data_IF_082938069897
#
_entry.id   IF_082938069897
#
_cell.length_a   1.000
_cell.length_b   1.000
_cell.length_c   1.000
_cell.angle_alpha   90.00
_cell.angle_beta   90.00
_cell.angle_gamma   90.00
#
_symmetry.space_group_name_H-M   'P 1'
#
loop_
_entity.id
_entity.type
_entity.pdbx_description
1 polymer ?
#
# COMPACT_ATOMS: atom_id res chain seq x y z
N UNK A 1 36.74 7.15 4.91
CA UNK A 1 35.69 5.96 4.73
C UNK A 1 34.46 7.27 5.59
N UNK A 2 33.56 7.40 4.31
CA UNK A 2 32.22 8.02 4.73
C UNK A 2 31.46 7.81 5.64
N UNK A 3 30.35 8.85 6.25
CA UNK A 3 29.90 8.15 7.65
C UNK A 3 28.73 6.98 7.08
N UNK A 4 28.54 5.72 7.17
CA UNK A 4 27.59 4.81 6.99
C UNK A 4 26.39 4.88 7.30
N UNK A 5 25.83 6.30 8.95
CA UNK A 5 24.89 6.61 8.34
C UNK A 5 24.09 7.54 8.24
N UNK A 6 24.46 8.33 7.21
CA UNK A 6 24.21 9.73 6.49
C UNK A 6 22.50 8.94 5.70
N UNK A 7 21.90 9.90 6.35
CA UNK A 7 20.40 9.83 5.29
C UNK A 7 20.08 11.11 4.75
N UNK A 8 19.01 10.49 3.67
CA UNK A 8 18.75 11.60 2.86
C UNK A 8 16.87 11.03 2.57
N UNK A 9 16.29 11.83 2.18
CA UNK A 9 15.24 11.88 2.00
C UNK A 9 14.18 11.74 0.06
N UNK A 10 13.54 10.96 0.36
CA UNK A 10 13.40 10.47 -1.27
C UNK A 10 11.62 10.44 -1.04
N UNK A 11 10.93 11.12 -2.08
CA UNK A 11 9.89 11.00 -2.53
C UNK A 11 9.99 11.00 -4.01
N UNK A 12 8.56 10.01 -3.89
CA UNK A 12 8.04 9.38 -4.97
C UNK A 12 6.64 10.39 -5.36
N UNK A 13 7.15 11.25 -6.01
CA UNK A 13 6.01 12.18 -6.81
C UNK A 13 5.04 11.74 -7.16
N UNK A 14 3.41 12.86 -7.35
CA UNK A 14 2.37 12.15 -7.70
C UNK A 14 2.45 11.51 -9.15
N UNK A 15 3.24 12.09 -10.09
CA UNK A 15 3.29 10.87 -11.52
C UNK A 15 3.97 9.78 -11.40
N UNK A 16 5.36 9.81 -10.48
CA UNK A 16 5.15 8.22 -10.21
C UNK A 16 4.34 7.31 -9.70
N UNK A 17 3.71 7.85 -8.66
CA UNK A 17 2.59 7.07 -8.08
C UNK A 17 1.30 6.54 -9.17
N UNK A 18 1.22 7.61 -9.97
CA UNK A 18 0.04 7.52 -11.28
C UNK A 18 0.11 6.64 -11.98
N UNK A 19 1.88 6.50 -12.14
CA UNK A 19 2.49 5.69 -13.06
C UNK A 19 2.58 3.99 -12.55
N UNK A 20 2.38 3.69 -11.07
CA UNK A 20 3.04 2.58 -10.63
C UNK A 20 4.09 2.11 -10.08
N UNK A 21 5.01 3.32 -10.07
CA UNK A 21 6.09 2.90 -10.14
C UNK A 21 7.28 3.25 -8.31
N UNK A 22 6.10 3.18 -7.38
CA UNK A 22 6.31 3.48 -6.06
C UNK A 22 7.05 1.63 -5.42
N UNK A 23 6.84 0.96 -5.87
CA UNK A 23 7.29 -0.47 -5.63
C UNK A 23 8.55 -0.51 -6.81
N UNK A 24 8.69 -0.51 -7.94
CA UNK A 24 9.82 -0.18 -9.00
C UNK A 24 11.03 0.55 -8.00
N UNK A 25 10.68 1.86 -7.65
CA UNK A 25 11.57 2.66 -7.07
C UNK A 25 12.22 2.33 -5.71
N UNK A 26 11.04 1.80 -4.68
CA UNK A 26 11.82 1.09 -3.75
C UNK A 26 12.97 -0.11 -3.91
N UNK A 27 12.09 -0.65 -4.61
CA UNK A 27 13.04 -1.94 -5.02
C UNK A 27 14.47 -1.65 -5.54
N UNK A 28 14.69 -0.69 -6.22
CA UNK A 28 15.77 -0.21 -6.53
C UNK A 28 16.94 0.14 -5.96
N UNK A 29 16.43 0.65 -4.52
CA UNK A 29 17.09 1.53 -3.56
C UNK A 29 17.60 0.14 -2.37
N UNK A 30 16.69 -0.53 -2.51
CA UNK A 30 16.84 -1.90 -1.36
C UNK A 30 17.98 -2.75 -2.29
N UNK A 31 18.04 -2.92 -3.39
CA UNK A 31 18.65 -3.52 -4.50
C UNK A 31 20.48 -2.73 -4.77
N UNK A 32 20.29 -1.51 -4.41
CA UNK A 32 21.17 -0.84 -4.24
C UNK A 32 22.12 -1.55 -3.17
N UNK A 33 21.55 -2.00 -2.04
CA UNK A 33 21.88 -1.94 -0.75
C UNK A 33 21.86 -0.78 0.25
N UNK A 34 21.10 0.12 -0.16
CA UNK A 34 20.44 1.42 0.85
C UNK A 34 19.70 1.18 1.66
N UNK A 35 19.40 1.23 3.04
CA UNK A 35 18.22 0.56 4.01
C UNK A 35 17.24 1.42 4.08
N UNK A 36 16.11 1.00 3.98
CA UNK A 36 14.89 1.56 4.32
C UNK A 36 14.83 2.07 5.79
N UNK A 37 15.12 3.30 6.59
CA UNK A 37 14.79 3.31 7.70
C UNK A 37 13.57 4.24 8.02
N UNK A 38 12.50 4.83 7.36
CA UNK A 38 11.31 5.18 7.69
C UNK A 38 10.47 5.02 6.41
N UNK A 39 9.51 4.78 6.36
CA UNK A 39 8.50 5.25 5.32
C UNK A 39 7.02 5.42 5.37
N UNK A 40 6.34 6.41 4.78
CA UNK A 40 5.08 6.44 4.81
C UNK A 40 4.09 5.98 3.55
N UNK A 41 3.42 4.97 3.65
CA UNK A 41 2.50 4.47 2.63
C UNK A 41 1.28 5.24 3.05
N UNK A 42 0.43 5.22 2.32
CA UNK A 42 -1.10 5.60 2.31
C UNK A 42 -1.54 5.36 0.87
N UNK A 43 -2.44 4.54 0.89
CA UNK A 43 -2.56 4.48 -0.82
C UNK A 43 -4.50 4.43 -0.70
N UNK A 44 -4.67 4.74 -1.68
CA UNK A 44 -6.22 4.58 -2.38
C UNK A 44 -6.16 3.46 -3.33
N UNK A 45 -7.04 2.56 -3.37
CA UNK A 45 -7.32 1.71 -4.55
C UNK A 45 -8.95 1.64 -4.95
N UNK A 46 -8.69 1.10 -6.37
CA UNK A 46 -10.24 1.81 -7.12
C UNK A 46 -10.50 0.48 -7.84
N UNK A 47 -11.43 -0.20 -7.52
CA UNK A 47 -12.43 -1.51 -8.39
C UNK A 47 -13.27 -2.24 -7.90
N UNK A 48 -14.15 -3.07 -8.63
CA UNK A 48 -15.24 -3.80 -8.09
C UNK A 48 -15.20 -4.70 -6.50
N UNK A 49 -15.87 -4.62 -5.58
CA UNK A 49 -15.42 -5.35 -4.05
C UNK A 49 -14.01 -4.77 -3.44
N UNK A 50 -13.53 -3.71 -3.99
CA UNK A 50 -12.15 -3.41 -3.22
C UNK A 50 -11.91 -3.02 -1.95
N UNK A 51 -12.79 -3.14 -0.96
CA UNK A 51 -13.02 -2.82 0.23
C UNK A 51 -13.27 -4.41 0.71
N UNK A 52 -14.08 -5.10 0.23
CA UNK A 52 -14.31 -6.51 1.20
C UNK A 52 -13.25 -8.01 0.34
N UNK A 53 -12.97 -7.38 -0.69
CA UNK A 53 -11.76 -8.08 -1.43
C UNK A 53 -10.37 -8.53 -0.99
N UNK A 54 -9.81 -6.40 -0.78
CA UNK A 54 -8.92 -6.14 0.27
C UNK A 54 -8.92 -6.56 1.80
N UNK A 55 -9.73 -6.95 2.08
CA UNK A 55 -9.89 -7.43 3.41
C UNK A 55 -9.42 -8.96 3.43
N UNK A 56 -9.95 -9.48 2.45
CA UNK A 56 -9.67 -11.06 2.08
C UNK A 56 -8.11 -11.19 1.53
N UNK A 57 -7.66 -10.24 1.59
CA UNK A 57 -6.55 -10.36 0.63
C UNK A 57 -5.25 -10.00 2.32
N UNK A 58 -5.67 -9.00 2.72
CA UNK A 58 -5.15 -8.92 3.82
C UNK A 58 -4.98 -10.06 5.03
N UNK A 59 -6.17 -10.59 4.81
CA UNK A 59 -5.91 -11.74 6.19
C UNK A 59 -7.11 -11.13 7.29
N UNK A 60 -7.40 -12.06 8.27
CA UNK A 60 -7.68 -11.60 9.68
C UNK A 60 -6.90 -10.32 10.00
N UNK A 61 -7.51 -9.91 11.44
CA UNK A 61 -6.49 -8.35 12.17
C UNK A 61 -5.81 -9.63 12.62
N UNK A 62 -6.23 -10.64 12.93
CA UNK A 62 -4.88 -11.50 14.61
C UNK A 62 -4.24 -12.08 13.63
N UNK A 63 -2.92 -12.23 12.84
CA UNK A 63 -2.50 -12.66 12.19
C UNK A 63 -2.46 -14.43 12.06
N UNK A 64 -2.58 -14.96 13.80
CA UNK A 64 -3.02 -16.63 13.84
C UNK A 64 -4.00 -16.82 13.52
N UNK A 65 -5.23 -15.97 12.98
CA UNK A 65 -6.16 -16.78 12.19
C UNK A 65 -6.38 -16.18 10.46
N UNK A 66 -5.18 -16.09 10.28
CA UNK A 66 -4.98 -15.50 8.53
C UNK A 66 -4.22 -16.85 8.37
N UNK A 67 -5.11 -17.43 6.66
CA UNK A 67 -4.47 -17.93 6.13
C UNK A 67 -3.70 -17.78 5.25
N UNK A 68 -2.53 -19.08 5.31
CA UNK A 68 -1.08 -19.06 4.11
C UNK A 68 -1.87 -18.30 2.99
N UNK A 69 -0.36 -17.19 2.02
CA UNK A 69 -1.23 -16.45 1.05
C UNK A 69 -1.85 -15.46 1.36
N UNK A 70 -2.42 -15.26 2.51
CA UNK A 70 -2.86 -13.29 2.66
C UNK A 70 -1.88 -12.94 2.96
N UNK A 71 -1.67 -11.35 3.12
CA UNK A 71 -0.46 -10.85 3.36
C UNK A 71 -0.07 -10.54 5.15
N UNK A 72 -1.00 -10.89 5.98
CA UNK A 72 -1.14 -10.97 7.74
C UNK A 72 -0.42 -12.35 8.12
N UNK A 73 -0.86 -13.27 6.96
CA UNK A 73 -0.76 -14.93 7.35
C UNK A 73 0.49 -14.97 7.02
N UNK A 74 1.29 -15.13 5.78
CA UNK A 74 2.53 -14.50 5.27
C UNK A 74 3.36 -13.97 5.81
N UNK A 75 3.34 -12.66 6.79
CA UNK A 75 4.37 -11.57 7.20
C UNK A 75 4.18 -11.12 8.59
N UNK A 76 3.23 -11.91 9.41
CA UNK A 76 2.61 -11.39 10.78
C UNK A 76 2.53 -12.25 11.69
N UNK A 77 3.18 -12.18 12.88
CA UNK A 77 2.66 -12.88 13.98
C UNK A 77 1.84 -12.74 14.55
N UNK A 78 2.06 -11.13 15.21
CA UNK A 78 1.24 -10.42 16.62
C UNK A 78 -0.14 -9.26 15.68
N UNK A 79 -0.90 -9.14 16.78
CA UNK A 79 -2.23 -8.46 16.44
C UNK A 79 -1.54 -7.26 15.96
N UNK A 80 -0.80 -6.64 17.54
CA UNK A 80 -0.33 -5.23 17.55
C UNK A 80 1.15 -4.83 16.49
N UNK A 81 1.50 -5.53 15.52
CA UNK A 81 2.22 -5.77 14.94
C UNK A 81 2.11 -6.52 13.42
N UNK A 82 0.60 -6.09 13.06
CA UNK A 82 -0.42 -6.76 11.74
C UNK A 82 0.04 -6.20 10.37
N UNK A 83 1.56 -5.38 9.81
CA UNK A 83 2.01 -5.14 8.55
C UNK A 83 0.83 -4.42 7.99
N UNK A 84 0.04 -4.09 8.50
CA UNK A 84 -1.45 -3.52 7.11
C UNK A 84 -2.67 -3.23 7.84
N UNK A 85 -3.12 -2.07 7.43
CA UNK A 85 -4.30 -2.02 7.53
C UNK A 85 -5.08 -2.04 6.68
N UNK A 86 -6.51 -1.93 6.07
CA UNK A 86 -7.16 -1.49 5.31
C UNK A 86 -8.61 -1.56 5.85
N UNK A 87 -9.47 -0.69 5.27
CA UNK A 87 -11.08 0.03 5.58
C UNK A 87 -11.76 -1.21 5.92
N UNK A 88 -12.47 -1.17 6.82
CA UNK A 88 -13.81 -2.66 6.73
C UNK A 88 -15.36 -1.98 6.02
N UNK A 89 -15.73 -1.56 6.02
CA UNK A 89 -17.01 -0.94 4.90
C UNK A 89 -16.39 -0.23 4.12
N UNK A 90 -17.53 1.19 3.58
CA UNK A 90 -17.63 1.89 2.57
C UNK A 90 -17.48 3.51 3.64
N UNK A 91 -18.36 3.15 4.80
CA UNK A 91 -18.21 4.37 5.73
C UNK A 91 -16.87 4.59 5.98
N UNK A 92 -16.29 3.41 6.37
CA UNK A 92 -14.87 3.94 7.06
C UNK A 92 -13.52 4.23 5.94
N UNK A 93 -13.85 3.44 4.76
CA UNK A 93 -12.93 3.95 3.44
C UNK A 93 -13.59 5.17 3.27
N UNK A 94 -14.49 5.73 3.27
CA UNK A 94 -14.67 7.26 2.54
C UNK A 94 -14.17 7.94 3.65
N UNK A 95 -14.23 8.03 4.79
CA UNK A 95 -13.75 8.48 6.06
C UNK A 95 -12.52 8.66 6.43
N UNK A 96 -11.95 7.64 6.02
CA UNK A 96 -10.24 7.40 6.36
C UNK A 96 -9.96 8.25 5.06
N UNK A 97 -10.26 7.85 3.28
CA UNK A 97 -9.97 9.03 2.35
C UNK A 97 -9.75 10.04 2.23
N UNK A 98 -10.92 10.70 2.85
CA UNK A 98 -11.35 12.35 2.92
C UNK A 98 -9.90 12.94 3.99
N UNK A 99 -9.72 12.10 5.35
CA UNK A 99 -8.77 12.58 6.05
C UNK A 99 -7.63 12.34 5.95
N UNK A 100 -6.84 11.40 4.88
CA UNK A 100 -5.54 11.31 4.68
C UNK A 100 -5.55 12.12 3.19
N UNK A 101 -5.94 12.20 2.46
CA UNK A 101 -6.18 13.16 1.00
C UNK A 101 -6.84 14.08 0.66
N UNK A 102 -6.53 15.07 -0.04
CA UNK A 102 -7.40 15.95 -0.62
C UNK A 102 -8.23 15.48 -1.58
N UNK A 103 -9.04 15.91 -2.51
CA UNK A 103 -9.14 15.34 -3.49
C UNK A 103 -8.45 15.51 -4.49
N UNK A 104 -7.72 16.25 -4.55
CA UNK A 104 -6.46 16.75 -5.89
C UNK A 104 -5.56 15.76 -6.07
N UNK A 105 -5.17 15.31 -4.64
CA UNK A 105 -4.81 14.03 -4.54
C UNK A 105 -5.15 12.77 -5.24
N UNK A 106 -6.45 12.68 -5.21
CA UNK A 106 -6.70 11.34 -5.69
C UNK A 106 -7.07 11.61 -6.88
N UNK A 107 -6.15 10.86 -7.94
CA UNK A 107 -5.89 11.03 -9.47
C UNK A 107 -7.30 10.26 -10.11
N UNK A 108 -7.51 10.34 -10.97
CA UNK A 108 -8.68 10.08 -11.56
C UNK A 108 -8.14 9.36 -13.12
N UNK A 109 -8.21 8.14 -13.23
CA UNK A 109 -7.53 7.93 -14.80
C UNK A 109 -8.16 6.39 -15.68
N UNK A 110 -8.04 6.18 -16.50
CA UNK A 110 -8.70 4.98 -17.00
C UNK A 110 -7.85 4.05 -17.16
N UNK A 111 -7.85 2.88 -16.83
CA UNK A 111 -7.07 2.08 -16.95
C UNK A 111 -7.32 1.19 -18.64
N UNK A 112 -6.40 1.13 -19.18
CA UNK A 112 -6.50 0.56 -21.09
C UNK A 112 -6.63 -0.64 -20.80
N UNK A 113 -6.49 -1.61 -19.34
CA UNK A 113 -6.59 -3.50 -19.12
C UNK A 113 -8.68 -3.04 -18.74
N UNK A 114 -8.83 -2.46 -18.53
CA UNK A 114 -10.20 -1.84 -17.67
C UNK A 114 -11.19 -2.98 -18.42
N UNK A 115 -11.08 -2.44 -19.62
CA UNK A 115 -11.92 -3.46 -20.69
C UNK A 115 -11.77 -5.36 -20.56
N UNK A 116 -10.75 -5.50 -19.96
CA UNK A 116 -10.23 -6.97 -20.12
C UNK A 116 -10.38 -7.56 -18.66
N UNK A 117 -10.50 -7.21 -17.80
CA UNK A 117 -10.79 -6.90 -16.32
C UNK A 117 -12.28 -7.15 -15.90
N UNK A 118 -13.13 -6.07 -16.57
CA UNK A 118 -14.23 -5.88 -15.85
C UNK A 118 -15.40 -6.07 -17.22
N UNK A 119 -16.28 -7.14 -16.86
CA UNK A 119 -17.72 -7.26 -18.09
C UNK A 119 -18.11 -6.08 -18.00
#
# INVERSE_FOLDING_TARGET
>A
MGDIHERTFILVKPDGVARGLVGEITKRFEHRGFKPVAIKLVLVWEGFGVIAVGRKMLGETDPAKSEPGTIRGDFAIATGRNVIHGSDSEKSAKREIDLWFRPDEVTQWTSAAGKWIHE
#
